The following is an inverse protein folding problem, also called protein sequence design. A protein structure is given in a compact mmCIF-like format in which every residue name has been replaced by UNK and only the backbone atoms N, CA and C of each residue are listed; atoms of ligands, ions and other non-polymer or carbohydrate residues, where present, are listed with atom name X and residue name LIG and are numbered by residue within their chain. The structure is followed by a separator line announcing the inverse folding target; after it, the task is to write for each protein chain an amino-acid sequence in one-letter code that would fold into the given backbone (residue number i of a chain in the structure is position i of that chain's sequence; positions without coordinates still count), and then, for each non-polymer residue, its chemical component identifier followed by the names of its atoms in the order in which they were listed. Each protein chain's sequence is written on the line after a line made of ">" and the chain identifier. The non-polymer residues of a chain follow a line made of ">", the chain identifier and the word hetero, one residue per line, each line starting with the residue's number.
data_IF_843980703303
#
_entry.id   IF_843980703303
#
_cell.length_a   1.000
_cell.length_b   1.000
_cell.length_c   1.000
_cell.angle_alpha   90.00
_cell.angle_beta   90.00
_cell.angle_gamma   90.00
#
_symmetry.space_group_name_H-M   'P 1'
#
loop_
_entity.id
_entity.type
_entity.pdbx_description
1 polymer ?
#
# COMPACT_ATOMS: atom_id res chain seq x y z
N UNK A 1 -27.33 -62.98 -8.69
CA UNK A 1 -26.06 -62.04 -9.16
C UNK A 1 -27.17 -60.78 -9.52
N UNK A 2 -28.24 -60.20 -9.67
CA UNK A 2 -28.63 -58.75 -9.72
C UNK A 2 -27.96 -57.99 -9.06
N UNK A 3 -27.91 -57.62 -8.04
CA UNK A 3 -27.55 -57.06 -6.58
C UNK A 3 -26.10 -56.30 -7.75
N UNK A 4 -25.18 -56.85 -7.98
CA UNK A 4 -23.56 -56.61 -8.26
C UNK A 4 -23.68 -55.87 -10.04
N UNK A 5 -24.53 -56.09 -10.56
CA UNK A 5 -24.96 -55.42 -12.18
C UNK A 5 -25.52 -54.19 -11.89
N UNK A 6 -26.40 -54.20 -10.74
CA UNK A 6 -27.00 -52.51 -10.43
C UNK A 6 -25.91 -51.40 -9.77
N UNK A 7 -24.98 -52.39 -8.81
CA UNK A 7 -24.15 -51.75 -8.11
C UNK A 7 -22.60 -51.38 -9.39
N UNK A 8 -22.59 -52.02 -10.07
CA UNK A 8 -21.43 -51.57 -11.36
C UNK A 8 -22.20 -50.25 -12.50
N UNK A 9 -23.52 -50.48 -12.17
CA UNK A 9 -24.10 -49.58 -13.34
C UNK A 9 -24.04 -47.98 -12.65
N UNK A 10 -24.79 -48.04 -11.46
CA UNK A 10 -24.74 -46.77 -10.63
C UNK A 10 -22.92 -46.38 -10.23
N UNK A 11 -22.09 -47.14 -10.36
CA UNK A 11 -20.83 -46.69 -10.08
C UNK A 11 -20.03 -45.78 -11.73
N UNK A 12 -20.73 -46.06 -12.27
CA UNK A 12 -20.51 -45.77 -13.74
C UNK A 12 -20.70 -44.42 -13.90
N UNK A 13 -21.86 -44.45 -13.57
CA UNK A 13 -22.97 -42.86 -13.48
C UNK A 13 -21.95 -42.14 -12.99
N UNK A 14 -21.94 -42.42 -11.80
CA UNK A 14 -21.37 -41.45 -10.40
C UNK A 14 -20.05 -40.74 -11.82
N UNK A 15 -19.21 -41.66 -11.84
CA UNK A 15 -18.01 -41.52 -12.48
C UNK A 15 -18.11 -40.57 -13.66
N UNK A 16 -19.06 -40.57 -14.55
CA UNK A 16 -19.46 -39.71 -16.01
C UNK A 16 -19.82 -38.20 -15.12
N UNK A 17 -20.51 -38.54 -13.77
CA UNK A 17 -20.80 -37.51 -12.91
C UNK A 17 -19.57 -36.36 -12.46
N UNK A 18 -18.62 -37.47 -12.07
CA UNK A 18 -17.93 -36.58 -11.26
C UNK A 18 -17.14 -35.67 -12.48
N UNK A 19 -16.95 -36.75 -13.61
CA UNK A 19 -16.04 -36.06 -14.83
C UNK A 19 -16.71 -34.78 -15.49
N UNK A 20 -18.02 -34.80 -15.45
CA UNK A 20 -18.57 -33.37 -15.86
C UNK A 20 -18.14 -32.32 -15.25
N UNK A 21 -18.43 -32.55 -13.78
CA UNK A 21 -17.88 -31.59 -12.23
C UNK A 21 -16.38 -30.83 -12.73
N UNK A 22 -15.72 -31.67 -13.39
CA UNK A 22 -14.41 -31.42 -12.97
C UNK A 22 -14.29 -30.44 -14.57
N UNK A 23 -15.06 -31.15 -15.53
CA UNK A 23 -14.54 -29.94 -16.49
C UNK A 23 -15.20 -28.88 -16.48
N UNK A 24 -16.85 -28.77 -16.35
CA UNK A 24 -17.21 -27.35 -15.84
C UNK A 24 -16.63 -26.71 -14.95
N UNK A 25 -15.95 -27.27 -13.90
CA UNK A 25 -15.08 -26.12 -12.98
C UNK A 25 -13.53 -25.49 -13.42
N UNK A 26 -13.29 -26.29 -14.23
CA UNK A 26 -12.16 -26.40 -15.21
C UNK A 26 -12.37 -25.19 -16.25
N UNK A 27 -13.44 -24.78 -16.73
CA UNK A 27 -14.28 -23.83 -18.09
C UNK A 27 -14.38 -22.58 -16.99
N UNK A 28 -14.64 -22.73 -16.08
CA UNK A 28 -15.16 -21.66 -14.95
C UNK A 28 -13.67 -21.01 -15.01
N UNK A 29 -12.72 -21.65 -14.31
CA UNK A 29 -11.49 -21.22 -13.39
C UNK A 29 -11.14 -20.05 -14.94
N UNK A 30 -10.96 -20.98 -16.26
CA UNK A 30 -10.04 -20.41 -17.39
C UNK A 30 -10.70 -18.98 -17.79
N UNK A 31 -12.27 -19.35 -17.92
CA UNK A 31 -13.41 -18.11 -18.07
C UNK A 31 -13.21 -16.57 -17.06
N UNK A 32 -12.36 -16.96 -15.57
CA UNK A 32 -12.32 -15.56 -14.81
C UNK A 32 -10.67 -15.44 -15.32
N UNK A 33 -9.97 -16.08 -15.48
CA UNK A 33 -8.63 -15.51 -15.94
C UNK A 33 -8.65 -14.70 -16.88
N UNK A 34 -9.41 -15.00 -18.31
CA UNK A 34 -9.66 -14.01 -19.47
C UNK A 34 -10.40 -12.65 -19.45
N UNK A 35 -10.81 -12.74 -18.43
CA UNK A 35 -11.26 -11.43 -18.05
C UNK A 35 -11.71 -10.18 -17.10
N UNK A 36 -9.97 -10.91 -16.72
CA UNK A 36 -8.84 -9.84 -15.88
C UNK A 36 -7.60 -8.93 -16.24
N UNK A 37 -7.83 -8.91 -18.01
CA UNK A 37 -6.67 -8.68 -18.72
C UNK A 37 -7.37 -7.65 -19.52
N UNK A 38 -7.65 -5.87 -18.64
CA UNK A 38 -7.97 -4.94 -19.19
C UNK A 38 -6.52 -3.82 -18.53
N UNK A 39 -5.59 -4.08 -19.17
CA UNK A 39 -4.43 -3.01 -18.42
C UNK A 39 -4.63 -2.09 -20.03
N UNK A 40 -5.62 -1.27 -19.10
CA UNK A 40 -5.38 0.24 -20.03
C UNK A 40 -4.46 0.88 -20.12
N UNK A 41 -3.55 1.53 -21.18
CA UNK A 41 -2.46 1.90 -21.35
C UNK A 41 -2.63 2.98 -20.59
N UNK A 42 -0.79 3.28 -19.65
CA UNK A 42 -1.30 4.48 -18.48
C UNK A 42 -1.53 5.43 -19.27
N UNK A 43 -2.00 7.09 -19.01
CA UNK A 43 -2.30 8.05 -19.30
C UNK A 43 -0.98 8.98 -20.18
N UNK A 44 -0.64 8.95 -21.32
CA UNK A 44 0.26 9.40 -21.11
C UNK A 44 0.19 11.22 -21.24
N UNK A 45 1.69 11.06 -20.31
CA UNK A 45 1.54 12.33 -19.47
C UNK A 45 2.68 13.79 -20.32
N UNK A 46 1.62 14.30 -21.40
CA UNK A 46 2.04 15.66 -22.04
C UNK A 46 2.56 16.77 -21.36
N UNK A 47 4.29 16.21 -21.04
CA UNK A 47 4.97 17.24 -20.21
C UNK A 47 5.26 18.57 -21.29
N UNK A 48 4.37 19.89 -20.89
CA UNK A 48 5.02 21.25 -21.53
C UNK A 48 5.62 21.46 -20.78
N UNK A 49 6.35 22.22 -21.68
CA UNK A 49 7.69 22.88 -20.40
C UNK A 49 7.45 24.10 -20.09
N UNK A 50 6.68 24.21 -18.72
CA UNK A 50 6.57 25.65 -18.52
C UNK A 50 7.89 27.11 -18.91
N UNK A 51 7.64 28.07 -19.81
CA UNK A 51 8.62 28.93 -19.21
C UNK A 51 8.61 29.59 -18.39
N UNK A 52 9.46 29.08 -17.69
CA UNK A 52 9.83 30.30 -16.36
C UNK A 52 11.13 30.80 -16.24
N UNK A 53 10.55 32.15 -16.99
CA UNK A 53 11.39 33.30 -17.03
C UNK A 53 11.05 34.01 -15.56
N UNK A 54 12.16 34.07 -14.62
CA UNK A 54 12.20 34.71 -13.50
C UNK A 54 12.55 36.31 -13.93
N UNK A 55 11.65 37.28 -14.81
CA UNK A 55 11.89 38.32 -15.12
C UNK A 55 11.18 39.37 -13.42
N UNK A 56 12.19 38.81 -12.54
CA UNK A 56 12.24 39.81 -10.83
C UNK A 56 13.76 40.14 -10.31
N UNK A 57 13.67 41.51 -10.64
CA UNK A 57 14.80 41.76 -9.80
C UNK A 57 15.05 41.35 -8.69
N UNK A 58 15.74 40.44 -7.96
CA UNK A 58 16.37 40.09 -7.17
C UNK A 58 17.23 41.03 -6.31
N UNK A 59 16.31 42.22 -5.57
CA UNK A 59 17.80 42.96 -4.72
C UNK A 59 17.75 42.19 -3.53
N UNK A 60 18.84 41.60 -3.48
CA UNK A 60 19.13 41.05 -1.96
C UNK A 60 18.90 42.21 -0.93
N UNK A 61 18.15 42.02 0.50
CA UNK A 61 17.67 42.42 1.47
C UNK A 61 18.87 43.48 1.60
N UNK A 62 18.96 44.44 1.26
CA UNK A 62 19.86 45.89 1.63
C UNK A 62 19.06 46.77 2.74
N UNK A 63 18.93 46.04 3.74
CA UNK A 63 18.63 47.12 4.71
C UNK A 63 17.54 46.16 5.70
N UNK A 64 17.58 44.86 6.16
CA UNK A 64 17.31 44.47 7.57
C UNK A 64 18.19 45.46 8.81
N UNK A 65 17.96 46.33 9.12
CA UNK A 65 18.08 46.43 9.98
C UNK A 65 17.41 45.97 11.42
N UNK A 66 18.64 45.01 12.01
CA UNK A 66 19.02 44.99 13.20
C UNK A 66 17.50 44.66 14.19
N UNK A 67 16.41 43.98 13.29
CA UNK A 67 15.00 43.45 14.48
C UNK A 67 15.64 42.49 14.87
N UNK A 68 16.10 41.95 16.48
CA UNK A 68 15.98 41.17 17.21
C UNK A 68 14.71 40.52 17.23
N UNK A 69 14.33 40.00 16.78
CA UNK A 69 12.72 39.34 17.04
C UNK A 69 12.96 39.11 18.55
N UNK A 70 12.66 40.18 19.55
CA UNK A 70 12.07 39.33 20.87
C UNK A 70 10.81 38.92 21.57
N UNK A 71 10.22 38.25 20.04
CA UNK A 71 9.06 37.38 20.59
C UNK A 71 9.67 36.43 21.48
N UNK A 72 8.78 36.08 23.00
CA UNK A 72 9.05 34.88 23.60
C UNK A 72 8.72 33.35 22.70
N UNK A 73 9.37 32.48 22.48
CA UNK A 73 8.85 31.32 21.69
C UNK A 73 7.97 31.02 22.22
N UNK A 74 6.58 31.47 21.71
CA UNK A 74 5.43 30.68 22.66
C UNK A 74 4.92 29.12 22.07
N UNK A 75 6.24 28.67 21.31
CA UNK A 75 5.99 27.04 20.60
C UNK A 75 5.92 26.41 22.06
N UNK A 76 5.34 24.96 21.60
CA UNK A 76 4.72 24.06 22.50
C UNK A 76 5.70 23.97 23.91
N UNK A 77 4.54 24.39 25.29
CA UNK A 77 4.89 24.51 26.43
C UNK A 77 5.74 22.47 26.58
N UNK A 78 7.02 22.17 26.76
CA UNK A 78 7.63 20.89 26.59
C UNK A 78 6.87 20.17 27.12
N UNK A 79 6.35 20.25 28.57
CA UNK A 79 5.58 19.32 29.42
C UNK A 79 4.16 19.10 28.73
N UNK A 80 3.61 20.06 28.13
CA UNK A 80 1.90 19.43 27.25
C UNK A 80 2.66 19.37 26.07
N UNK A 81 3.75 18.93 25.16
CA UNK A 81 4.12 18.03 24.12
C UNK A 81 4.49 16.47 25.01
N UNK A 82 5.33 16.91 25.38
CA UNK A 82 5.50 15.06 26.57
C UNK A 82 4.35 14.63 26.69
N UNK A 83 3.12 15.40 27.79
CA UNK A 83 1.53 14.84 28.09
C UNK A 83 1.07 14.34 26.68
N UNK A 84 1.62 14.82 25.28
CA UNK A 84 0.68 14.81 24.36
C UNK A 84 1.15 13.45 23.49
N UNK A 85 2.28 13.38 23.32
CA UNK A 85 3.25 12.42 22.68
C UNK A 85 2.37 10.96 23.90
N UNK A 86 2.64 11.09 25.24
CA UNK A 86 2.11 9.49 26.19
C UNK A 86 0.59 9.54 25.68
N UNK A 87 0.23 10.75 25.37
CA UNK A 87 -1.49 10.20 24.75
C UNK A 87 -1.40 9.58 23.78
N UNK A 88 -0.60 9.96 22.77
CA UNK A 88 -0.53 9.37 21.33
C UNK A 88 0.40 8.30 20.53
N UNK A 89 0.61 8.08 21.68
CA UNK A 89 1.76 7.06 21.05
C UNK A 89 1.93 6.53 20.25
N UNK A 90 0.98 6.41 18.86
CA UNK A 90 0.98 6.07 17.42
C UNK A 90 1.67 6.57 16.81
N UNK A 91 1.93 8.34 17.31
CA UNK A 91 2.23 9.90 16.60
C UNK A 91 3.73 9.69 16.56
N UNK A 92 4.41 8.84 18.03
CA UNK A 92 5.84 8.15 17.83
C UNK A 92 6.76 7.35 16.43
N UNK A 93 5.78 6.54 17.36
CA UNK A 93 5.70 5.18 16.11
C UNK A 93 5.80 5.73 14.48
N UNK A 94 4.85 6.48 14.02
CA UNK A 94 4.49 7.12 12.98
C UNK A 94 5.59 8.49 12.09
N UNK A 95 5.36 8.67 13.28
CA UNK A 95 6.47 10.08 13.40
C UNK A 95 8.34 9.50 12.98
N UNK A 96 8.58 8.25 13.44
CA UNK A 96 9.96 7.29 13.44
C UNK A 96 9.48 6.87 11.92
N UNK A 97 9.05 5.87 11.54
CA UNK A 97 8.55 5.52 10.44
C UNK A 97 8.94 6.46 9.52
N UNK A 98 7.98 7.51 9.60
CA UNK A 98 8.47 8.84 8.26
C UNK A 98 9.82 9.18 8.57
N UNK A 99 10.69 9.06 9.64
CA UNK A 99 12.24 9.85 9.29
C UNK A 99 13.17 8.49 8.76
N UNK A 100 12.18 7.06 8.47
CA UNK A 100 12.92 6.13 7.95
C UNK A 100 12.66 5.98 5.96
N UNK A 101 11.61 6.19 5.74
CA UNK A 101 11.42 6.32 4.56
C UNK A 101 12.54 7.24 3.78
N UNK A 102 12.42 6.72 2.03
CA UNK A 102 11.41 5.28 2.02
C UNK A 102 12.44 3.69 2.51
N UNK A 103 11.68 2.98 3.22
CA UNK A 103 11.95 1.25 3.25
C UNK A 103 11.73 0.77 1.90
N UNK A 104 13.64 0.02 1.53
CA UNK A 104 13.20 -1.08 0.85
C UNK A 104 13.53 -2.22 1.04
N UNK A 105 12.86 -2.99 0.89
CA UNK A 105 13.32 -4.42 0.89
C UNK A 105 13.13 -4.98 0.19
N UNK A 106 13.95 -6.71 0.03
CA UNK A 106 13.81 -7.61 -1.53
C UNK A 106 12.56 -8.02 -1.42
N UNK A 107 11.53 -7.60 -0.78
CA UNK A 107 9.27 -8.26 -1.00
C UNK A 107 8.86 -6.96 -1.25
N UNK A 108 9.31 -5.67 -0.72
CA UNK A 108 8.13 -4.47 -0.46
C UNK A 108 9.07 -3.11 -0.87
N UNK A 109 8.43 -2.19 -1.12
CA UNK A 109 9.03 -0.53 -0.68
C UNK A 109 7.77 -0.11 0.65
N UNK A 110 7.81 0.57 0.98
CA UNK A 110 7.29 1.72 1.90
C UNK A 110 7.83 3.02 1.92
N UNK A 111 6.68 3.27 0.99
CA UNK A 111 6.65 5.13 1.41
C UNK A 111 5.16 5.68 1.90
N UNK A 112 5.07 7.33 2.17
CA UNK A 112 4.53 7.71 2.61
C UNK A 112 3.73 8.49 1.73
N UNK A 113 2.31 8.46 1.38
CA UNK A 113 1.81 9.36 0.47
C UNK A 113 0.80 10.75 1.07
N UNK A 114 1.81 11.98 1.35
CA UNK A 114 1.04 13.71 2.07
C UNK A 114 -0.34 13.07 1.76
N UNK A 115 -0.73 13.40 0.25
CA UNK A 115 -1.65 13.72 -0.13
C UNK A 115 -3.18 12.58 0.48
N UNK A 116 -2.92 11.37 0.43
CA UNK A 116 -3.32 10.53 1.36
C UNK A 116 -3.52 10.51 2.97
N UNK A 117 -2.77 11.12 3.39
CA UNK A 117 -2.26 10.91 4.68
C UNK A 117 -2.42 9.23 5.37
N UNK A 118 -1.37 8.54 4.84
CA UNK A 118 -1.41 7.02 4.48
C UNK A 118 0.24 6.60 3.71
N UNK A 119 0.48 5.50 4.38
CA UNK A 119 1.73 4.69 3.86
C UNK A 119 1.49 4.24 2.49
N UNK A 120 2.10 4.07 1.61
CA UNK A 120 1.81 3.02 0.52
C UNK A 120 3.14 2.13 0.34
N UNK A 121 2.28 1.06 0.29
CA UNK A 121 3.38 -0.29 0.03
C UNK A 121 3.02 -0.72 -1.25
N UNK A 122 4.14 -1.00 -1.63
CA UNK A 122 4.18 -1.58 -3.35
C UNK A 122 4.94 -3.02 -2.84
N UNK A 123 4.08 -3.85 -3.09
CA UNK A 123 4.86 -5.21 -3.53
C UNK A 123 5.53 -5.81 -4.69
N UNK A 124 6.83 -6.74 -4.38
CA UNK A 124 7.42 -7.37 -5.11
C UNK A 124 7.11 -8.52 -5.35
N UNK A 125 7.31 -9.07 -6.84
CA UNK A 125 6.69 -10.40 -7.29
C UNK A 125 7.41 -11.53 -6.44
N UNK A 126 6.94 -12.76 -6.10
CA UNK A 126 5.29 -12.90 -6.00
C UNK A 126 4.77 -12.52 -5.02
N UNK A 127 3.66 -11.37 -5.17
CA UNK A 127 2.88 -10.18 -3.86
C UNK A 127 2.49 -11.23 -3.09
N UNK A 128 1.99 -12.20 -3.35
CA UNK A 128 1.25 -13.32 -2.11
C UNK A 128 2.45 -13.62 -0.86
N UNK A 129 3.30 -13.98 -1.28
CA UNK A 129 4.98 -13.94 -0.49
C UNK A 129 5.13 -12.38 0.32
N UNK A 130 5.09 -11.57 -0.75
CA UNK A 130 5.95 -10.38 -0.01
C UNK A 130 4.73 -9.70 0.75
N UNK A 131 3.58 -10.01 0.72
CA UNK A 131 2.27 -9.44 1.03
C UNK A 131 2.31 -9.83 2.68
N UNK A 132 2.63 -11.37 2.88
CA UNK A 132 2.44 -12.14 3.95
C UNK A 132 4.19 -11.71 4.78
N UNK A 133 5.06 -11.39 4.03
CA UNK A 133 6.24 -10.85 4.50
C UNK A 133 6.07 -9.06 5.27
N UNK A 134 5.11 -8.55 4.39
CA UNK A 134 4.89 -7.44 5.00
C UNK A 134 4.14 -7.10 6.38
N UNK A 135 3.28 -8.43 6.37
CA UNK A 135 2.33 -8.37 7.50
C UNK A 135 2.74 -8.50 8.90
N UNK A 136 4.10 -9.32 8.76
CA UNK A 136 4.53 -10.29 9.89
C UNK A 136 5.53 -9.15 10.15
N UNK A 137 6.19 -8.20 9.15
CA UNK A 137 7.16 -7.20 9.69
C UNK A 137 6.36 -6.23 10.52
N UNK A 138 5.06 -5.85 9.96
CA UNK A 138 4.06 -4.66 10.26
C UNK A 138 3.85 -5.03 11.69
N UNK A 139 3.94 -6.37 12.17
CA UNK A 139 3.19 -6.95 13.60
C UNK A 139 4.45 -6.50 14.45
N UNK A 140 5.33 -7.43 13.77
CA UNK A 140 6.87 -7.06 14.74
C UNK A 140 6.79 -5.19 14.99
N UNK A 141 6.17 -5.11 14.59
CA UNK A 141 6.42 -3.14 14.65
C UNK A 141 5.14 -2.66 15.42
N UNK A 142 4.79 -3.31 16.13
CA UNK A 142 3.18 -2.99 16.56
C UNK A 142 2.03 -1.70 15.55
N UNK A 143 2.68 -1.96 14.18
CA UNK A 143 1.99 -1.13 13.59
C UNK A 143 0.68 -0.86 13.28
N UNK A 144 -0.30 -2.19 14.16
CA UNK A 144 -1.62 -2.79 13.82
C UNK A 144 -2.51 -2.12 13.12
N UNK A 145 -2.91 -1.18 13.23
CA UNK A 145 -3.97 -0.33 12.15
C UNK A 145 -3.80 -0.55 10.37
N UNK A 146 -3.88 -1.69 9.95
CA UNK A 146 -3.77 -2.23 8.21
C UNK A 146 -4.56 -0.63 7.36
N UNK A 147 -5.22 0.35 8.13
CA UNK A 147 -5.95 0.97 7.53
C UNK A 147 -5.07 2.47 7.23
N UNK A 148 -4.48 2.59 7.83
CA UNK A 148 -2.91 3.85 7.34
C UNK A 148 -2.41 3.11 6.23
N UNK A 149 -2.84 1.94 5.72
CA UNK A 149 -1.42 1.48 4.17
C UNK A 149 -2.60 1.25 3.48
N UNK A 150 -2.00 1.73 2.06
CA UNK A 150 -2.84 1.42 0.90
C UNK A 150 -1.66 0.26 0.35
N UNK A 151 -1.88 -0.94 -0.53
CA UNK A 151 -1.71 -1.73 -1.06
C UNK A 151 -1.41 -1.48 -2.47
N UNK A 152 -0.15 -1.43 -3.11
CA UNK A 152 -0.12 -1.47 -4.43
C UNK A 152 0.45 -2.87 -4.84
N UNK A 153 0.05 -3.07 -6.24
CA UNK A 153 0.84 -4.52 -7.00
C UNK A 153 1.60 -4.34 -8.02
#
# INVERSE_FOLDING_TARGET
>A
MENIRIFIINHKKLIIILLITIILITIFLVSLFLFNTSSAPPPEVKTTPFPFQPNGDFRPFDKLTNLTPTMPFTGADDAANEKYMQKHPELTTEAELKAKLPIETDDFTLDYSYPEDKFTVTFKQPGIVSQKIFEDWMESMDLGDKNRFIFLN
#
